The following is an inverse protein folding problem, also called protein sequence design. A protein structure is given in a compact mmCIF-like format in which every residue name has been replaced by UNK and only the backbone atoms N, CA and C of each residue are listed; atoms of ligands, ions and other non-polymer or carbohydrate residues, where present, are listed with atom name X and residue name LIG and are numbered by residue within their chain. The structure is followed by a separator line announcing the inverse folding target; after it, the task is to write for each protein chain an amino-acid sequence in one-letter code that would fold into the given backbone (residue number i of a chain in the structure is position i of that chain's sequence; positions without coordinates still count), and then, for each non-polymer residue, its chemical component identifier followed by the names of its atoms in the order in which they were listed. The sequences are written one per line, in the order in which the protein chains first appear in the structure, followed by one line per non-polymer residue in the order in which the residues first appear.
data_IF_288233684338
#
_entry.id   IF_288233684338
#
_cell.length_a   1.000
_cell.length_b   1.000
_cell.length_c   1.000
_cell.angle_alpha   90.00
_cell.angle_beta   90.00
_cell.angle_gamma   90.00
#
_symmetry.space_group_name_H-M   'P 1'
#
loop_
_entity.id
_entity.type
_entity.pdbx_description
1 polymer ?
#
# COMPACT_ATOMS: atom_id res chain seq x y z
N UNK A 1 -51.35 -29.04 5.68
CA UNK A 1 -50.33 -28.37 5.65
C UNK A 1 -49.42 -28.43 6.57
N UNK A 2 -48.32 -28.67 5.76
CA UNK A 2 -47.04 -29.17 6.93
C UNK A 2 -46.88 -27.82 7.72
N UNK A 3 -47.00 -28.51 9.18
CA UNK A 3 -46.19 -27.40 10.08
C UNK A 3 -44.59 -27.18 9.75
N UNK A 4 -43.75 -26.22 9.63
CA UNK A 4 -42.57 -26.18 9.31
C UNK A 4 -41.89 -26.50 10.68
N UNK A 5 -40.57 -27.90 10.65
CA UNK A 5 -40.13 -27.83 11.67
C UNK A 5 -39.70 -27.05 13.10
N UNK A 6 -39.85 -26.08 12.42
CA UNK A 6 -39.08 -25.13 13.78
C UNK A 6 -40.95 -24.50 14.48
N UNK A 7 -41.81 -24.65 14.11
CA UNK A 7 -43.74 -24.67 14.20
C UNK A 7 -43.41 -26.14 15.30
N UNK A 8 -43.10 -27.28 14.94
CA UNK A 8 -43.37 -28.63 15.74
C UNK A 8 -42.59 -28.45 16.95
N UNK A 9 -41.11 -27.67 16.53
CA UNK A 9 -40.51 -27.59 17.53
C UNK A 9 -40.81 -26.71 18.56
N UNK A 10 -41.29 -25.40 18.16
CA UNK A 10 -41.88 -24.49 19.14
C UNK A 10 -43.45 -25.27 20.24
N UNK A 11 -43.90 -25.90 19.56
CA UNK A 11 -44.82 -26.72 20.32
C UNK A 11 -44.70 -27.33 20.80
N UNK A 12 -43.79 -28.60 20.64
CA UNK A 12 -42.79 -29.26 21.75
C UNK A 12 -42.61 -28.39 22.66
N UNK A 13 -42.01 -27.41 22.69
CA UNK A 13 -41.17 -26.38 23.79
C UNK A 13 -42.38 -26.19 24.47
N UNK A 14 -43.49 -25.60 23.97
CA UNK A 14 -45.03 -25.19 24.67
C UNK A 14 -45.43 -26.25 26.00
N UNK A 15 -45.37 -27.88 24.78
CA UNK A 15 -46.38 -28.32 25.96
C UNK A 15 -45.28 -29.41 26.72
N UNK A 16 -44.09 -29.44 26.63
CA UNK A 16 -43.09 -30.12 27.27
C UNK A 16 -42.68 -29.03 28.54
N UNK A 17 -42.66 -27.92 28.16
CA UNK A 17 -41.80 -27.14 29.01
C UNK A 17 -40.50 -27.11 29.36
N UNK A 18 -39.72 -28.03 28.30
CA UNK A 18 -38.65 -28.11 28.39
C UNK A 18 -37.79 -27.49 27.31
N UNK A 19 -36.56 -26.35 27.60
CA UNK A 19 -35.98 -25.90 26.94
C UNK A 19 -35.00 -26.99 25.70
N UNK A 20 -34.99 -26.69 24.44
CA UNK A 20 -34.88 -27.68 23.22
C UNK A 20 -33.20 -27.07 23.28
N UNK A 21 -32.55 -25.69 23.56
CA UNK A 21 -31.78 -25.47 23.67
C UNK A 21 -30.39 -25.23 24.62
N UNK A 22 -29.65 -25.65 24.89
CA UNK A 22 -28.45 -25.47 26.21
C UNK A 22 -27.84 -23.66 26.26
N UNK A 23 -27.39 -23.38 27.41
CA UNK A 23 -26.93 -22.30 28.06
C UNK A 23 -25.68 -21.64 26.88
N UNK A 24 -24.98 -22.92 25.64
CA UNK A 24 -23.94 -22.53 24.95
C UNK A 24 -24.91 -21.30 23.74
N UNK A 25 -26.22 -22.37 23.35
CA UNK A 25 -27.19 -21.52 22.28
C UNK A 25 -27.87 -20.03 22.51
N UNK A 26 -28.15 -20.26 23.61
CA UNK A 26 -28.62 -19.03 24.27
C UNK A 26 -27.81 -17.71 24.40
N UNK A 27 -26.52 -18.35 24.61
CA UNK A 27 -24.97 -17.44 24.36
C UNK A 27 -24.46 -16.89 22.85
N UNK A 28 -24.85 -17.74 21.94
CA UNK A 28 -24.56 -17.34 20.42
C UNK A 28 -25.85 -17.01 19.87
N UNK A 29 -26.71 -17.10 20.52
CA UNK A 29 -28.35 -16.07 20.32
C UNK A 29 -28.23 -14.71 20.45
N UNK A 30 -27.44 -14.30 21.70
CA UNK A 30 -27.06 -13.32 22.32
C UNK A 30 -26.48 -12.55 21.03
N UNK A 31 -25.12 -13.46 21.21
CA UNK A 31 -23.90 -12.79 20.06
C UNK A 31 -24.16 -12.46 19.00
N UNK A 32 -25.16 -13.43 17.84
CA UNK A 32 -25.83 -13.02 17.14
C UNK A 32 -26.53 -11.55 16.76
N UNK A 33 -27.32 -11.20 17.96
CA UNK A 33 -28.12 -10.24 18.47
C UNK A 33 -27.56 -8.88 18.00
N UNK A 34 -26.45 -9.13 19.13
CA UNK A 34 -25.18 -8.03 19.28
C UNK A 34 -24.51 -7.39 18.16
N UNK A 35 -24.20 -8.67 17.28
CA UNK A 35 -23.79 -8.26 15.94
C UNK A 35 -24.69 -7.98 14.72
N UNK A 36 -26.01 -8.50 15.02
CA UNK A 36 -26.79 -8.09 14.33
C UNK A 36 -27.08 -6.21 14.52
N UNK A 37 -26.99 -5.54 15.55
CA UNK A 37 -27.33 -4.91 16.12
C UNK A 37 -26.32 -3.93 16.06
N UNK A 38 -25.02 -4.16 15.91
CA UNK A 38 -24.22 -3.49 15.68
C UNK A 38 -24.19 -3.17 14.19
N UNK A 39 -23.98 -4.08 12.93
CA UNK A 39 -23.99 -4.20 11.82
C UNK A 39 -25.22 -3.03 11.11
N UNK A 40 -26.22 -3.07 12.02
CA UNK A 40 -27.13 -2.41 11.78
C UNK A 40 -27.12 -0.80 11.74
N UNK A 41 -26.22 -0.84 13.24
CA UNK A 41 -25.98 0.64 13.20
C UNK A 41 -24.84 1.18 12.29
N UNK A 42 -23.57 0.57 12.30
CA UNK A 42 -22.56 0.69 10.90
C UNK A 42 -23.29 0.69 9.54
N UNK A 43 -24.31 0.11 9.07
CA UNK A 43 -24.75 0.47 8.13
C UNK A 43 -25.89 1.89 8.08
N UNK A 44 -26.40 2.49 9.14
CA UNK A 44 -26.90 3.72 9.57
C UNK A 44 -25.10 5.11 8.98
N UNK A 45 -24.53 4.70 10.20
CA UNK A 45 -22.98 5.41 9.55
C UNK A 45 -22.79 5.30 8.17
N UNK A 46 -22.70 4.39 7.70
CA UNK A 46 -22.07 4.81 6.06
C UNK A 46 -23.20 5.24 5.28
N UNK A 47 -24.94 5.10 5.57
CA UNK A 47 -25.21 6.06 4.65
C UNK A 47 -25.16 7.73 5.40
N UNK A 48 -25.17 7.83 6.00
CA UNK A 48 -24.61 9.24 6.15
C UNK A 48 -23.60 10.18 6.23
N UNK A 49 -22.49 9.26 5.82
CA UNK A 49 -20.80 9.34 5.40
C UNK A 49 -21.17 9.31 3.66
N UNK A 50 -22.34 8.40 3.20
CA UNK A 50 -22.58 8.80 1.75
C UNK A 50 -23.40 9.76 1.66
N UNK A 51 -23.71 10.87 2.81
CA UNK A 51 -24.65 12.02 2.30
C UNK A 51 -26.00 11.61 2.34
N UNK A 52 -26.33 10.48 2.63
CA UNK A 52 -27.69 9.83 2.59
C UNK A 52 -28.16 9.80 4.47
N UNK A 53 -29.98 10.40 4.16
CA UNK A 53 -30.54 10.61 5.61
C UNK A 53 -29.79 11.76 6.68
N UNK A 54 -29.02 12.52 6.12
CA UNK A 54 -28.41 13.82 6.87
C UNK A 54 -29.42 14.82 7.50
N UNK A 55 -30.98 14.79 6.96
CA UNK A 55 -31.65 15.71 7.28
C UNK A 55 -32.33 15.21 8.97
N UNK A 56 -32.34 13.56 9.23
CA UNK A 56 -32.51 13.11 10.27
C UNK A 56 -31.19 13.11 11.53
N UNK A 57 -30.22 14.02 11.41
CA UNK A 57 -29.16 13.98 12.08
C UNK A 57 -29.46 15.29 12.90
N UNK A 58 -28.56 15.49 14.41
CA UNK A 58 -29.00 16.44 15.37
C UNK A 58 -27.72 16.98 14.95
N UNK A 59 -27.54 18.41 15.84
CA UNK A 59 -26.82 18.89 15.53
C UNK A 59 -25.27 19.09 15.86
N UNK A 60 -24.89 18.19 17.03
CA UNK A 60 -23.88 17.39 17.22
C UNK A 60 -23.28 16.43 16.70
N UNK A 61 -24.16 15.35 15.96
CA UNK A 61 -23.91 14.48 15.36
C UNK A 61 -23.50 14.72 14.21
N UNK A 62 -23.78 16.05 13.52
CA UNK A 62 -23.92 16.59 12.29
C UNK A 62 -22.33 16.89 11.99
N UNK A 63 -22.03 17.94 12.90
CA UNK A 63 -20.61 18.19 13.41
C UNK A 63 -19.63 17.10 13.91
N UNK A 64 -20.09 16.24 14.38
CA UNK A 64 -19.03 14.83 14.10
C UNK A 64 -18.96 14.46 13.18
N UNK A 65 -20.04 14.17 12.04
CA UNK A 65 -19.75 13.64 10.62
C UNK A 65 -18.88 14.45 9.55
N UNK A 66 -19.02 15.53 9.54
CA UNK A 66 -18.00 16.59 9.04
C UNK A 66 -16.91 16.72 9.16
N UNK A 67 -16.13 16.56 11.24
CA UNK A 67 -15.14 16.92 11.32
C UNK A 67 -14.73 14.96 10.68
N UNK A 68 -15.26 14.36 11.31
CA UNK A 68 -15.31 13.11 10.21
C UNK A 68 -14.73 13.21 8.90
N UNK A 69 -15.13 13.33 7.95
CA UNK A 69 -15.75 13.41 6.39
C UNK A 69 -14.14 14.67 6.59
N UNK A 70 -14.23 15.66 6.99
CA UNK A 70 -12.74 16.62 6.49
C UNK A 70 -11.42 15.81 7.08
N UNK A 71 -11.34 15.27 7.86
CA UNK A 71 -10.01 14.27 8.73
C UNK A 71 -9.97 13.06 7.20
N UNK A 72 -10.80 12.69 6.90
CA UNK A 72 -10.88 11.97 5.41
C UNK A 72 -10.66 12.60 4.37
N UNK A 73 -11.12 13.13 3.82
CA UNK A 73 -10.60 14.25 2.77
C UNK A 73 -9.13 14.39 2.89
N UNK A 74 -8.51 15.31 3.85
CA UNK A 74 -7.10 15.66 4.15
C UNK A 74 -6.57 14.48 4.16
N UNK A 75 -6.81 13.19 4.31
CA UNK A 75 -5.76 11.85 4.04
C UNK A 75 -5.81 11.52 2.99
N UNK A 76 -6.76 11.14 1.80
CA UNK A 76 -7.02 11.50 0.49
C UNK A 76 -6.35 11.89 -0.18
N UNK A 77 -6.06 13.38 0.19
CA UNK A 77 -4.90 14.05 -0.53
C UNK A 77 -3.60 14.13 -0.26
N UNK A 78 -3.37 13.60 0.72
CA UNK A 78 -1.68 13.16 1.23
C UNK A 78 -1.57 12.21 0.50
N UNK A 79 -2.42 10.97 0.52
CA UNK A 79 -2.74 9.75 -0.16
C UNK A 79 -2.45 9.88 -2.10
N UNK A 80 -2.84 10.90 -2.38
CA UNK A 80 -2.91 11.33 -3.92
C UNK A 80 -1.46 11.77 -4.02
N UNK A 81 -0.72 12.50 -3.21
CA UNK A 81 0.27 12.93 -3.23
C UNK A 81 1.51 12.00 -3.46
N UNK A 82 1.14 10.84 -2.17
CA UNK A 82 1.99 9.45 -2.44
C UNK A 82 1.87 8.74 -3.36
N UNK A 83 1.26 8.69 -4.22
CA UNK A 83 1.00 7.88 -5.08
C UNK A 83 1.48 8.08 -6.55
N UNK A 84 1.25 9.87 -7.24
CA UNK A 84 1.61 10.46 -7.58
C UNK A 84 3.15 10.62 -7.83
N UNK A 85 4.19 10.74 -6.47
CA UNK A 85 5.36 10.32 -5.76
C UNK A 85 5.81 9.34 -6.33
N UNK A 86 5.21 8.21 -5.95
CA UNK A 86 5.37 6.88 -6.23
C UNK A 86 5.49 6.21 -8.07
N UNK A 87 4.75 7.01 -8.26
CA UNK A 87 4.82 7.09 -10.11
C UNK A 87 5.77 7.36 -10.50
N UNK A 88 6.45 8.71 -10.54
CA UNK A 88 7.06 9.66 -10.34
C UNK A 88 8.52 9.10 -10.78
N UNK A 89 8.47 8.74 -9.38
CA UNK A 89 9.89 7.58 -8.61
C UNK A 89 10.05 6.25 -9.45
N UNK A 90 8.77 5.46 -10.11
CA UNK A 90 8.77 4.38 -10.82
C UNK A 90 9.01 5.12 -12.39
N UNK A 91 8.64 5.67 -13.03
CA UNK A 91 8.97 6.45 -14.27
C UNK A 91 10.89 7.02 -13.98
N UNK A 92 10.90 7.55 -13.15
CA UNK A 92 12.91 7.96 -12.88
C UNK A 92 13.79 6.66 -12.73
N UNK A 93 13.56 5.74 -11.97
CA UNK A 93 13.62 4.47 -11.86
C UNK A 93 13.93 3.43 -13.38
N UNK A 94 12.68 3.63 -13.93
CA UNK A 94 12.82 2.82 -15.39
C UNK A 94 13.72 3.65 -16.39
N UNK A 95 14.13 5.26 -16.20
CA UNK A 95 15.00 6.05 -17.02
C UNK A 95 16.63 5.42 -16.80
N UNK A 96 16.63 5.43 -15.58
CA UNK A 96 18.19 5.24 -14.86
C UNK A 96 18.67 3.91 -15.26
N UNK A 97 17.97 2.46 -14.72
CA UNK A 97 17.81 1.45 -15.70
C UNK A 97 18.31 1.29 -16.96
N UNK A 98 17.56 1.98 -18.00
CA UNK A 98 17.75 2.19 -19.56
C UNK A 98 18.99 2.32 -19.94
N UNK A 99 19.06 4.22 -19.04
CA UNK A 99 20.27 4.69 -19.22
C UNK A 99 21.51 3.71 -18.59
N UNK A 100 21.32 3.16 -17.42
CA UNK A 100 22.62 2.22 -16.79
C UNK A 100 23.23 0.82 -18.08
N UNK A 101 21.87 -0.08 -18.31
CA UNK A 101 22.08 -1.18 -19.86
C UNK A 101 22.76 0.19 -21.02
N UNK A 102 22.22 0.71 -21.05
CA UNK A 102 23.04 1.45 -22.73
C UNK A 102 24.49 1.57 -22.13
N UNK A 103 24.95 2.16 -20.78
CA UNK A 103 26.34 2.04 -20.29
C UNK A 103 27.22 1.05 -20.19
N UNK A 104 26.85 0.22 -19.71
CA UNK A 104 27.14 -1.16 -19.79
C UNK A 104 27.05 -2.07 -21.06
N UNK A 105 26.65 -1.99 -22.52
CA UNK A 105 26.55 -2.47 -23.38
C UNK A 105 27.69 -1.16 -24.13
N UNK A 106 27.91 -0.10 -23.85
CA UNK A 106 28.88 0.28 -24.30
C UNK A 106 30.37 0.23 -23.92
N UNK A 107 30.59 -0.03 -22.61
CA UNK A 107 31.71 -0.42 -21.90
C UNK A 107 31.77 -1.62 -22.52
N UNK A 108 31.19 -2.91 -22.43
CA UNK A 108 31.54 -4.35 -23.39
C UNK A 108 31.72 -4.24 -24.47
N UNK A 109 31.16 -3.14 -25.27
CA UNK A 109 31.60 -3.07 -26.42
C UNK A 109 32.75 -2.47 -26.52
N UNK A 110 33.38 -1.32 -25.76
CA UNK A 110 34.87 -0.68 -25.42
C UNK A 110 35.20 -1.83 -25.50
N UNK A 111 35.10 -2.76 -24.59
CA UNK A 111 36.20 -3.98 -23.84
C UNK A 111 36.42 -5.19 -24.88
N UNK A 112 35.46 -5.69 -25.71
CA UNK A 112 35.85 -5.83 -27.16
C UNK A 112 36.63 -5.42 -28.06
N UNK A 113 36.52 -4.29 -28.41
CA UNK A 113 36.99 -3.18 -29.53
C UNK A 113 38.43 -2.80 -28.90
N UNK A 114 38.87 -3.22 -27.79
CA UNK A 114 39.97 -2.76 -27.01
C UNK A 114 40.45 -4.21 -27.06
N UNK A 115 40.14 -5.13 -26.96
CA UNK A 115 40.48 -6.85 -27.02
C UNK A 115 40.88 -7.15 -28.39
N UNK A 116 40.62 -6.20 -29.74
CA UNK A 116 40.62 -6.34 -31.14
C UNK A 116 41.69 -5.50 -31.16
N UNK A 117 41.78 -4.25 -30.72
CA UNK A 117 42.47 -3.47 -30.74
C UNK A 117 44.44 -3.88 -29.84
N UNK A 118 44.12 -4.37 -29.24
CA UNK A 118 45.33 -5.35 -28.48
C UNK A 118 45.67 -6.44 -29.17
N UNK A 119 45.35 -6.95 -29.98
CA UNK A 119 45.63 -8.00 -31.18
C UNK A 119 46.02 -7.63 -32.19
N UNK A 120 45.80 -6.19 -32.67
CA UNK A 120 46.00 -5.21 -33.82
C UNK A 120 46.99 -4.26 -33.15
N UNK A 121 47.55 -4.34 -32.02
CA UNK A 121 48.35 -3.27 -31.52
C UNK A 121 50.13 -4.06 -31.55
N UNK A 122 50.04 -5.21 -31.39
CA UNK A 122 51.41 -6.21 -31.28
C UNK A 122 52.24 -6.18 -32.77
N UNK A 123 51.40 -5.38 -33.78
CA UNK A 123 52.01 -5.06 -35.21
C UNK A 123 52.62 -4.22 -35.43
N UNK A 124 52.56 -2.94 -34.26
CA UNK A 124 53.22 -1.18 -34.89
C UNK A 124 54.54 -0.76 -34.07
N UNK A 125 55.16 -0.12 -34.82
CA UNK A 125 56.48 -0.34 -34.90
C UNK A 125 56.99 1.19 -33.87
N UNK A 126 55.64 2.13 -33.79
CA UNK A 126 56.24 3.43 -33.07
C UNK A 126 55.23 3.38 -31.81
N UNK A 127 55.83 3.62 -30.35
CA UNK A 127 55.66 3.86 -29.06
C UNK A 127 55.42 5.65 -29.06
N UNK A 128 54.36 5.97 -28.72
CA UNK A 128 54.17 7.17 -28.55
C UNK A 128 53.56 7.21 -26.91
N UNK A 129 54.77 7.88 -26.16
CA UNK A 129 54.82 7.89 -25.03
C UNK A 129 53.69 9.41 -24.74
N UNK A 130 52.89 9.17 -23.63
CA UNK A 130 52.19 10.04 -22.49
C UNK A 130 52.80 10.50 -21.37
N UNK A 131 53.34 11.38 -20.85
CA UNK A 131 53.74 11.45 -19.75
C UNK A 131 52.61 11.46 -18.41
N UNK A 132 53.21 10.96 -17.15
CA UNK A 132 51.74 11.23 -15.90
C UNK A 132 51.51 12.19 -16.03
N UNK A 133 49.93 12.42 -15.78
CA UNK A 133 49.09 13.28 -15.35
C UNK A 133 49.10 13.54 -13.88
N UNK A 134 49.40 14.78 -13.36
CA UNK A 134 49.65 15.02 -11.65
C UNK A 134 48.45 14.67 -10.72
N UNK A 135 48.68 14.52 -9.54
CA UNK A 135 48.15 13.90 -8.49
C UNK A 135 47.39 14.51 -8.04
N UNK A 136 45.94 15.09 -7.94
CA UNK A 136 45.17 16.04 -7.26
C UNK A 136 44.11 14.79 -6.60
N UNK A 137 44.34 13.80 -5.79
CA UNK A 137 43.40 13.23 -5.12
C UNK A 137 43.21 12.88 -3.82
N UNK A 138 43.98 13.82 -2.96
CA UNK A 138 44.56 13.58 -1.80
C UNK A 138 43.74 14.71 -0.80
N UNK A 139 43.07 15.92 -1.07
CA UNK A 139 42.63 17.17 -0.34
C UNK A 139 41.22 16.82 -0.36
N UNK A 140 39.95 16.54 -0.45
CA UNK A 140 38.30 16.31 0.14
C UNK A 140 38.03 15.34 0.74
N UNK A 141 39.29 14.56 1.57
CA UNK A 141 38.96 13.27 2.57
C UNK A 141 38.87 14.04 4.20
N UNK A 142 39.38 15.17 4.13
CA UNK A 142 39.28 15.28 5.40
C UNK A 142 38.58 17.10 6.27
N UNK A 143 36.79 17.30 5.65
CA UNK A 143 36.01 18.49 5.87
C UNK A 143 35.00 17.61 6.43
N UNK A 144 34.69 16.61 6.67
CA UNK A 144 33.19 16.60 7.79
C UNK A 144 33.46 15.46 8.38
N UNK A 145 34.25 16.03 9.53
CA UNK A 145 34.65 15.31 11.24
C UNK A 145 35.03 16.56 11.84
N UNK A 146 34.27 18.10 12.03
CA UNK A 146 34.51 18.83 13.35
C UNK A 146 32.94 19.90 13.38
N UNK A 147 32.64 19.86 14.51
CA UNK A 147 31.41 20.64 15.09
C UNK A 147 29.74 19.96 14.56
#
# INVERSE_FOLDING_TARGET
MCCSLANQLQSYQDISRTKLWDAKHEDLSKEIERIDNENKSMQIRLRHLNGEDVTSLHLPELASLEATLDTGLRRMEEFDKITQRDQDLEDENKRLRFMLQQQEMGMAVAAMDSNVRDQYQQQMPFSFRVQPNQPNLHERMKAIFEF
#
